data_IF_706964246992
#
_entry.id   IF_706964246992
#
_cell.length_a   1.000
_cell.length_b   1.000
_cell.length_c   1.000
_cell.angle_alpha   90.00
_cell.angle_beta   90.00
_cell.angle_gamma   90.00
#
_symmetry.space_group_name_H-M   'P 1'
#
loop_
_entity.id
_entity.type
_entity.pdbx_description
1 polymer ?
#
# COMPACT_ATOMS: atom_id res chain seq x y z
N UNK A 1 -21.53 -6.74 17.78
CA UNK A 1 -21.88 -7.06 16.46
C UNK A 1 -22.38 -6.38 15.70
N UNK A 2 -22.92 -5.14 16.07
CA UNK A 2 -23.64 -4.00 15.19
C UNK A 2 -22.33 -3.24 13.99
N UNK A 3 -21.08 -3.28 15.22
CA UNK A 3 -20.21 -2.03 14.24
C UNK A 3 -19.92 -3.40 12.96
N UNK A 4 -19.52 -4.49 13.67
CA UNK A 4 -18.87 -5.22 12.64
C UNK A 4 -19.91 -5.24 11.38
N UNK A 5 -20.72 -5.74 11.60
CA UNK A 5 -22.27 -6.03 10.75
C UNK A 5 -22.56 -4.39 9.85
N UNK A 6 -22.14 -3.43 10.51
CA UNK A 6 -21.84 -1.94 9.54
C UNK A 6 -20.67 -1.72 8.86
N UNK A 7 -19.34 -2.19 9.47
CA UNK A 7 -18.16 -2.10 8.84
C UNK A 7 -18.10 -3.31 7.40
N UNK A 8 -19.62 -4.46 7.59
CA UNK A 8 -19.77 -5.92 6.56
C UNK A 8 -20.18 -4.89 5.56
N UNK A 9 -21.61 -4.45 5.51
CA UNK A 9 -22.41 -3.62 4.99
C UNK A 9 -21.37 -2.11 3.94
N UNK A 10 -20.87 -1.75 4.56
CA UNK A 10 -19.92 -0.74 4.19
C UNK A 10 -18.86 -1.46 3.09
N UNK A 11 -18.35 -2.32 3.34
CA UNK A 11 -17.48 -2.99 2.80
C UNK A 11 -18.06 -4.48 1.51
N UNK A 12 -19.15 -4.39 1.71
CA UNK A 12 -20.18 -5.17 0.85
C UNK A 12 -20.86 -3.86 0.17
N UNK A 13 -21.42 -2.77 0.17
CA UNK A 13 -21.49 -1.73 -1.12
C UNK A 13 -20.05 -0.99 -1.16
N UNK A 14 -18.88 -1.51 -0.80
CA UNK A 14 -17.72 -0.78 -1.62
C UNK A 14 -17.50 -2.07 -2.72
N UNK A 15 -17.38 -3.22 -2.32
CA UNK A 15 -16.82 -4.54 -2.99
C UNK A 15 -18.14 -4.89 -4.29
N UNK A 16 -19.41 -4.56 -4.05
CA UNK A 16 -20.54 -4.52 -4.93
C UNK A 16 -20.94 -3.80 -5.22
N UNK A 17 -20.26 -3.44 -6.00
CA UNK A 17 -21.03 -2.11 -7.10
C UNK A 17 -21.58 -2.91 -8.34
N UNK A 18 -22.88 -2.64 -8.77
CA UNK A 18 -23.35 -3.25 -9.98
C UNK A 18 -22.90 -3.26 -11.11
N UNK A 19 -22.22 -2.35 -11.27
CA UNK A 19 -21.03 -2.72 -12.60
C UNK A 19 -19.78 -3.64 -12.65
N UNK A 20 -19.97 -3.79 -11.38
CA UNK A 20 -18.41 -5.31 -11.09
C UNK A 20 -19.25 -7.01 -11.29
N UNK A 21 -20.31 -6.66 -10.43
CA UNK A 21 -21.38 -7.64 -10.89
C UNK A 21 -21.83 -8.50 -12.35
N UNK A 22 -21.28 -6.96 -13.48
CA UNK A 22 -21.45 -7.92 -14.73
C UNK A 22 -20.19 -7.90 -15.45
N UNK A 23 -19.49 -7.78 -14.73
CA UNK A 23 -17.61 -8.24 -15.03
C UNK A 23 -17.27 -9.48 -14.79
N UNK A 24 -17.68 -9.74 -13.54
CA UNK A 24 -17.22 -11.21 -12.62
C UNK A 24 -18.06 -12.29 -13.17
N UNK A 25 -17.13 -13.06 -13.24
CA UNK A 25 -18.32 -14.82 -13.50
C UNK A 25 -18.79 -15.00 -12.01
N UNK A 26 -19.91 -15.69 -11.92
CA UNK A 26 -20.55 -16.27 -11.19
C UNK A 26 -19.41 -16.80 -10.13
N UNK A 27 -18.60 -17.35 -10.11
CA UNK A 27 -17.55 -18.07 -9.45
C UNK A 27 -16.92 -17.03 -8.69
N UNK A 28 -16.54 -15.66 -9.25
CA UNK A 28 -15.71 -14.76 -8.93
C UNK A 28 -16.99 -13.81 -7.53
N UNK A 29 -18.06 -13.91 -8.25
CA UNK A 29 -19.02 -13.09 -7.66
C UNK A 29 -19.18 -14.14 -6.02
N UNK A 30 -19.42 -15.21 -6.32
CA UNK A 30 -19.79 -16.07 -4.81
C UNK A 30 -18.40 -16.26 -3.98
N UNK A 31 -17.21 -16.00 -4.64
CA UNK A 31 -15.70 -16.07 -4.13
C UNK A 31 -15.46 -14.68 -3.07
N UNK A 32 -16.29 -13.56 -3.67
CA UNK A 32 -16.33 -12.40 -2.87
C UNK A 32 -17.55 -12.61 -1.90
N UNK A 33 -18.80 -12.87 -2.43
CA UNK A 33 -19.88 -13.47 -1.14
C UNK A 33 -19.23 -14.19 0.26
N UNK A 34 -18.38 -15.31 -0.31
CA UNK A 34 -17.20 -16.06 1.16
C UNK A 34 -16.16 -14.97 1.89
N UNK A 35 -15.66 -14.65 0.95
CA UNK A 35 -14.20 -13.64 1.66
C UNK A 35 -14.72 -12.75 2.70
N UNK A 36 -15.90 -11.60 1.82
CA UNK A 36 -16.57 -10.68 2.57
C UNK A 36 -16.68 -10.62 3.99
N UNK A 37 -17.09 -11.87 4.46
CA UNK A 37 -17.76 -11.57 5.47
C UNK A 37 -16.44 -12.41 6.73
N UNK A 38 -15.23 -12.57 6.06
CA UNK A 38 -14.18 -13.32 6.73
C UNK A 38 -13.55 -12.12 7.23
N UNK A 39 -13.80 -11.08 6.71
CA UNK A 39 -12.66 -9.70 7.24
C UNK A 39 -13.58 -9.15 8.28
N UNK A 40 -14.73 -8.65 8.21
CA UNK A 40 -15.50 -8.48 9.90
C UNK A 40 -15.34 -9.80 10.89
N UNK A 41 -15.29 -10.62 10.69
CA UNK A 41 -15.14 -11.87 11.25
C UNK A 41 -13.26 -11.76 11.97
N UNK A 42 -12.86 -11.44 11.24
CA UNK A 42 -11.48 -11.18 12.09
C UNK A 42 -11.67 -10.06 13.06
N UNK A 43 -11.90 -9.06 12.31
CA UNK A 43 -11.69 -7.75 13.32
C UNK A 43 -12.60 -7.74 14.41
N UNK A 44 -13.66 -8.88 14.36
CA UNK A 44 -14.59 -8.76 15.95
C UNK A 44 -13.67 -10.22 16.68
N UNK A 45 -13.04 -10.93 15.93
CA UNK A 45 -12.16 -11.96 17.03
C UNK A 45 -11.08 -11.31 17.33
N UNK A 46 -10.15 -10.38 16.74
CA UNK A 46 -8.87 -9.55 16.98
C UNK A 46 -9.27 -8.94 18.06
N UNK A 47 -10.74 -7.96 18.28
CA UNK A 47 -10.99 -7.36 19.44
C UNK A 47 -11.35 -7.83 20.64
N UNK A 48 -11.94 -8.78 20.16
CA UNK A 48 -12.58 -10.12 21.51
C UNK A 48 -11.26 -10.55 22.12
N UNK A 49 -10.53 -11.19 21.37
CA UNK A 49 -9.36 -10.99 22.04
C UNK A 49 -8.11 -10.68 22.48
N UNK A 50 -8.27 -9.23 21.82
CA UNK A 50 -7.28 -8.64 22.54
C UNK A 50 -7.85 -8.11 23.63
N UNK A 51 -9.08 -7.88 23.67
CA UNK A 51 -9.83 -7.25 25.53
C UNK A 51 -9.58 -8.58 26.19
N UNK A 52 -10.05 -9.50 26.28
CA UNK A 52 -9.95 -10.85 26.68
C UNK A 52 -8.60 -11.41 27.36
N UNK A 53 -7.38 -11.37 26.38
CA UNK A 53 -6.28 -11.57 26.89
C UNK A 53 -5.47 -10.56 27.89
N UNK A 54 -5.69 -9.07 27.65
CA UNK A 54 -5.41 -8.03 28.06
C UNK A 54 -6.43 -7.96 29.57
N UNK A 55 -7.35 -8.63 29.79
CA UNK A 55 -7.91 -8.56 31.25
C UNK A 55 -6.93 -8.42 32.55
N UNK A 56 -6.02 -9.58 32.28
CA UNK A 56 -5.32 -10.22 33.51
C UNK A 56 -4.30 -8.78 33.94
N UNK A 57 -3.73 -7.92 32.71
CA UNK A 57 -2.91 -6.95 33.42
C UNK A 57 -3.49 -5.70 33.72
N UNK A 58 -3.10 -5.02 34.98
CA UNK A 58 -3.23 -3.98 35.69
C UNK A 58 -3.99 -3.07 34.71
N UNK A 59 -5.47 -2.14 35.07
CA UNK A 59 -5.88 -0.72 33.90
C UNK A 59 -4.89 0.01 33.40
N UNK A 60 -3.33 0.19 33.73
CA UNK A 60 -2.37 0.92 32.90
C UNK A 60 -2.11 0.44 31.69
N UNK A 61 -1.83 -0.57 32.18
CA UNK A 61 -0.79 -1.54 30.89
C UNK A 61 -2.00 -2.46 29.65
N UNK A 62 -3.34 -2.77 30.45
CA UNK A 62 -4.59 -2.96 29.36
C UNK A 62 -4.22 -2.52 27.87
N UNK A 63 -3.88 -1.41 27.49
CA UNK A 63 -3.81 -0.36 26.22
C UNK A 63 -2.70 -1.12 25.68
N UNK A 64 -1.51 -1.68 26.37
CA UNK A 64 -0.39 -1.91 25.68
C UNK A 64 -0.58 -3.74 25.65
N UNK A 65 -1.48 -4.60 26.15
CA UNK A 65 -1.94 -5.98 26.22
C UNK A 65 -2.98 -5.87 24.88
N UNK A 66 -3.87 -4.63 24.76
CA UNK A 66 -4.52 -4.62 23.42
C UNK A 66 -3.78 -4.56 22.31
N UNK A 67 -2.82 -3.08 22.18
CA UNK A 67 -1.97 -3.08 21.02
C UNK A 67 -1.13 -4.20 20.65
N UNK A 68 -0.64 -4.94 21.44
CA UNK A 68 0.04 -5.94 21.03
C UNK A 68 -0.66 -7.19 20.57
N UNK A 69 -1.92 -7.54 21.36
CA UNK A 69 -2.57 -8.92 20.50
C UNK A 69 -3.12 -8.42 19.33
N UNK A 70 -3.41 -7.04 19.56
CA UNK A 70 -4.15 -7.25 17.85
C UNK A 70 -3.01 -6.56 16.80
N UNK A 71 -2.11 -6.02 16.96
CA UNK A 71 -0.88 -5.97 16.13
C UNK A 71 0.09 -7.57 15.83
N UNK A 72 -0.20 -8.41 16.20
CA UNK A 72 0.48 -9.88 16.64
C UNK A 72 -0.27 -10.61 15.46
N UNK A 73 -2.26 -10.33 15.39
CA UNK A 73 -3.25 -11.12 14.82
C UNK A 73 -3.21 -10.30 13.50
N UNK A 74 -2.97 -8.80 13.34
CA UNK A 74 -3.15 -8.37 12.17
C UNK A 74 -1.64 -8.47 11.15
N UNK A 75 -0.59 -8.65 12.03
CA UNK A 75 1.01 -9.25 11.47
C UNK A 75 0.67 -10.94 11.04
N UNK A 76 -0.29 -11.40 11.78
CA UNK A 76 -0.25 -13.02 11.52
C UNK A 76 -1.26 -12.56 9.51
N UNK A 77 -1.93 -11.79 9.52
CA UNK A 77 -3.04 -11.88 8.01
C UNK A 77 -1.55 -11.11 6.88
N UNK A 78 -0.68 -10.36 7.56
CA UNK A 78 0.21 -9.90 6.45
C UNK A 78 1.35 -10.68 6.01
N UNK A 79 1.81 -11.86 7.05
CA UNK A 79 2.62 -12.71 6.99
C UNK A 79 2.40 -13.81 6.10
N UNK A 80 0.77 -14.38 6.18
CA UNK A 80 -0.14 -15.31 5.00
C UNK A 80 -0.16 -14.15 3.89
N UNK A 81 0.51 -13.23 3.62
CA UNK A 81 -0.03 -12.52 2.51
C UNK A 81 -1.64 -12.62 1.99
N UNK A 82 -2.50 -12.58 2.86
CA UNK A 82 -4.08 -12.35 2.83
C UNK A 82 -4.14 -10.64 2.33
N UNK A 83 -5.09 -10.93 0.86
CA UNK A 83 -5.04 -9.55 0.30
C UNK A 83 -6.07 -8.29 0.83
N UNK A 84 -6.21 -8.13 2.06
CA UNK A 84 -6.96 -7.87 2.76
C UNK A 84 -5.75 -6.21 2.84
N UNK A 85 -5.53 -5.27 2.47
CA UNK A 85 -5.02 -4.14 2.79
C UNK A 85 -5.52 -3.11 3.90
N UNK A 86 -6.04 -3.82 5.03
CA UNK A 86 -6.46 -3.20 6.07
C UNK A 86 -6.47 -3.48 7.46
N UNK A 87 -5.06 -2.95 7.21
CA UNK A 87 -4.11 -2.72 8.36
C UNK A 87 -4.65 -1.24 9.53
N UNK A 88 -5.22 -1.41 10.82
CA UNK A 88 -5.85 -0.53 11.29
C UNK A 88 -4.72 1.21 11.05
N UNK A 89 -3.29 0.46 11.30
CA UNK A 89 -2.29 2.00 10.65
C UNK A 89 -2.40 2.90 9.80
N UNK A 90 -3.20 1.93 8.17
CA UNK A 90 -3.35 2.48 7.16
C UNK A 90 -4.35 3.31 7.44
N UNK A 91 -5.17 4.07 7.97
CA UNK A 91 -6.22 4.80 8.05
C UNK A 91 -5.48 6.10 8.51
N UNK A 92 -3.77 6.25 9.20
CA UNK A 92 -2.97 7.35 9.48
C UNK A 92 -1.95 7.70 8.08
N UNK A 93 -2.53 7.41 6.95
CA UNK A 93 -1.57 7.71 5.86
C UNK A 93 -1.69 8.94 5.51
N UNK A 94 -3.19 9.72 5.50
CA UNK A 94 -2.27 11.12 5.33
C UNK A 94 -2.14 12.18 6.90
N UNK A 95 -1.45 11.50 7.77
CA UNK A 95 -0.70 12.26 8.89
C UNK A 95 0.70 11.65 9.16
N UNK A 96 1.61 12.72 8.54
CA UNK A 96 3.18 11.87 8.13
C UNK A 96 3.37 11.95 9.26
N UNK A 97 3.05 12.87 10.41
CA UNK A 97 3.32 12.64 12.13
C UNK A 97 3.64 11.92 12.13
N UNK A 98 2.58 10.83 12.56
CA UNK A 98 2.07 9.17 13.19
C UNK A 98 3.18 8.08 12.35
N UNK A 99 2.98 8.47 11.11
CA UNK A 99 3.21 7.38 10.89
C UNK A 99 4.84 7.13 10.09
N UNK A 100 5.78 7.90 10.47
CA UNK A 100 7.10 8.01 10.98
C UNK A 100 8.45 6.69 11.33
N UNK A 101 7.39 6.12 12.63
CA UNK A 101 7.49 4.70 12.89
C UNK A 101 7.80 3.59 12.11
N UNK A 102 7.32 3.77 10.97
CA UNK A 102 7.09 2.87 10.26
C UNK A 102 8.23 2.59 9.48
N UNK A 103 9.62 3.31 9.37
CA UNK A 103 11.12 3.12 9.34
C UNK A 103 11.45 2.33 9.81
N UNK A 104 11.07 2.12 11.43
CA UNK A 104 11.51 1.57 12.36
C UNK A 104 10.90 0.36 12.59
N UNK A 105 9.40 -0.46 12.69
CA UNK A 105 8.95 -1.56 12.45
C UNK A 105 7.55 -1.47 11.54
N UNK A 106 7.87 -0.71 10.35
CA UNK A 106 6.53 -1.10 9.27
C UNK A 106 5.28 -0.88 9.44
N UNK A 107 3.98 -0.75 8.94
CA UNK A 107 3.06 -0.75 9.09
C UNK A 107 2.42 -0.89 10.95
N UNK A 108 3.29 -2.21 11.09
CA UNK A 108 2.70 -2.67 11.99
C UNK A 108 3.17 -2.06 13.21
N UNK A 109 4.10 -0.91 13.52
CA UNK A 109 4.32 -0.05 14.24
C UNK A 109 3.36 1.25 14.21
N UNK A 110 2.96 1.43 13.45
CA UNK A 110 1.87 2.44 12.96
C UNK A 110 0.50 1.99 13.57
N UNK A 111 -0.32 0.52 13.02
CA UNK A 111 -1.36 -0.17 13.90
C UNK A 111 -0.89 -0.23 15.55
N UNK A 112 0.15 -0.78 16.19
CA UNK A 112 0.46 -0.94 17.26
C UNK A 112 -0.14 0.41 18.03
N UNK A 113 0.99 1.59 17.54
CA UNK A 113 0.30 2.70 17.69
C UNK A 113 -0.70 3.28 17.88
N UNK A 114 -1.62 3.45 16.65
CA UNK A 114 -3.45 3.74 16.82
C UNK A 114 -4.29 2.48 17.43
N UNK A 115 -3.63 1.64 17.69
CA UNK A 115 -4.41 0.89 18.23
C UNK A 115 -4.17 0.96 20.18
N UNK A 116 -2.94 0.96 20.42
CA UNK A 116 -2.39 1.77 21.73
C UNK A 116 -3.24 3.13 22.35
N UNK A 117 -3.08 4.22 21.29
CA UNK A 117 -3.68 5.37 21.70
C UNK A 117 -5.27 5.39 21.66
N UNK A 118 -5.79 4.30 21.20
CA UNK A 118 -7.24 4.22 21.35
C UNK A 118 -7.62 3.44 22.79
N UNK A 119 -6.72 2.73 22.77
CA UNK A 119 -6.79 1.42 24.52
C UNK A 119 -6.55 2.72 25.36
N UNK A 120 -5.82 3.67 25.22
CA UNK A 120 -5.13 4.67 26.38
C UNK A 120 -7.06 5.41 26.77
N UNK A 121 -7.08 6.11 25.59
CA UNK A 121 -8.43 6.85 25.33
C UNK A 121 -9.99 6.02 26.32
N UNK A 122 -9.29 4.75 25.71
CA UNK A 122 -10.67 3.93 26.60
C UNK A 122 -10.72 3.46 27.78
N UNK A 123 -9.44 3.11 28.32
CA UNK A 123 -9.61 3.25 30.08
C UNK A 123 -9.34 4.50 30.31
N UNK A 124 -8.62 5.62 29.85
CA UNK A 124 -9.41 6.89 30.25
C UNK A 124 -10.88 7.06 30.76
N UNK A 125 -11.48 6.60 29.24
CA UNK A 125 -12.88 7.28 29.30
C UNK A 125 -13.89 6.12 30.51
N UNK A 126 -12.95 4.83 30.91
CA UNK A 126 -13.64 3.89 31.41
C UNK A 126 -13.49 4.67 33.19
N UNK A 127 -12.60 5.78 33.48
CA UNK A 127 -12.31 6.07 34.87
C UNK A 127 -13.35 7.22 34.69
N UNK A 128 -14.21 7.92 34.10
CA UNK A 128 -14.62 9.19 33.90
C UNK A 128 -16.55 8.72 34.58
N UNK A 129 -16.67 9.21 35.53
CA UNK A 129 -18.51 8.85 36.06
C UNK A 129 -18.94 9.68 35.03
N UNK A 130 -18.70 10.69 34.75
CA UNK A 130 -19.07 11.84 33.25
C UNK A 130 -18.31 12.51 32.79
N UNK A 131 -18.85 12.80 31.38
CA UNK A 131 -18.01 13.69 30.34
C UNK A 131 -18.00 14.82 30.59
N UNK A 132 -17.36 15.14 32.05
CA UNK A 132 -17.55 16.67 32.02
C UNK A 132 -16.18 17.10 32.93
N UNK A 133 -15.93 18.41 32.18
CA UNK A 133 -14.72 19.12 32.56
C UNK A 133 -14.10 18.70 34.03
N UNK A 134 -15.28 19.03 34.75
CA UNK A 134 -15.38 18.97 36.66
C UNK A 134 -14.81 16.87 36.57
N UNK A 135 -15.94 16.56 35.87
CA UNK A 135 -15.45 14.97 36.26
C UNK A 135 -13.94 14.47 35.71
N UNK A 136 -13.29 15.10 34.87
CA UNK A 136 -11.61 14.54 34.85
C UNK A 136 -10.96 15.45 35.75
N UNK A 137 -11.15 16.41 36.17
CA UNK A 137 -10.28 16.95 37.52
C UNK A 137 -10.73 15.98 38.71
N UNK A 138 -11.58 16.04 38.86
CA UNK A 138 -12.16 15.12 40.34
C UNK A 138 -11.86 14.14 39.94
N UNK A 139 -11.87 12.88 39.08
CA UNK A 139 -11.38 11.71 38.88
C UNK A 139 -9.67 11.87 39.21
N UNK A 140 -9.44 12.63 38.67
CA UNK A 140 -7.44 12.81 38.28
C UNK A 140 -7.49 12.61 39.82
N UNK A 141 -7.79 13.27 40.75
CA UNK A 141 -7.46 13.50 42.36
C UNK A 141 -7.58 12.41 43.18
N UNK A 142 -8.33 11.72 42.84
CA UNK A 142 -8.98 10.53 43.83
C UNK A 142 -8.86 9.01 43.03
N UNK A 143 -7.99 8.79 42.06
CA UNK A 143 -7.82 7.58 41.30
C UNK A 143 -6.27 7.49 40.16
N UNK A 144 -5.20 7.05 41.49
CA UNK A 144 -4.16 6.56 40.86
C UNK A 144 -4.20 6.16 39.54
N UNK A 145 -4.93 5.33 39.12
CA UNK A 145 -4.81 4.34 37.74
C UNK A 145 -4.94 5.29 36.54
N UNK A 146 -5.87 6.47 36.70
CA UNK A 146 -6.11 7.46 36.26
C UNK A 146 -4.86 8.11 35.70
N UNK A 147 -4.17 8.63 36.90
CA UNK A 147 -2.36 9.07 36.44
C UNK A 147 -1.51 8.28 35.96
N UNK A 148 -1.60 6.74 35.89
CA UNK A 148 -0.83 5.58 35.58
C UNK A 148 -1.18 5.46 34.00
N UNK A 149 -2.51 5.42 33.66
CA UNK A 149 -2.96 5.44 32.19
C UNK A 149 -2.20 6.45 31.39
N UNK A 150 -2.74 7.41 31.88
CA UNK A 150 -1.99 8.73 31.20
C UNK A 150 -0.50 8.92 30.79
N UNK A 151 -0.13 8.78 32.18
CA UNK A 151 1.53 8.42 31.96
C UNK A 151 2.07 7.50 30.83
N UNK A 152 1.40 6.23 31.26
CA UNK A 152 1.76 5.12 29.45
C UNK A 152 1.52 5.59 28.25
N UNK A 153 0.06 6.30 28.25
CA UNK A 153 0.07 6.84 26.86
C UNK A 153 0.90 8.26 26.86
N UNK A 154 0.99 8.97 27.66
CA UNK A 154 2.36 10.07 27.05
C UNK A 154 3.79 9.34 26.71
N UNK A 155 3.97 8.38 27.78
CA UNK A 155 5.36 7.83 27.98
C UNK A 155 5.92 6.86 26.43
N UNK A 156 4.90 6.73 25.54
CA UNK A 156 4.61 5.72 24.70
C UNK A 156 4.73 6.41 23.26
N UNK A 157 3.30 7.52 23.47
CA UNK A 157 2.98 8.50 22.14
C UNK A 157 4.20 9.67 22.42
N UNK A 158 4.38 10.14 23.20
CA UNK A 158 5.47 11.63 23.06
C UNK A 158 7.15 10.70 22.06
N UNK A 159 7.37 9.75 22.72
CA UNK A 159 8.59 9.44 21.99
C UNK A 159 8.11 9.58 20.22
N UNK A 160 6.90 8.49 20.03
CA UNK A 160 6.70 8.54 18.91
C UNK A 160 6.46 9.74 17.99
N UNK A 161 5.77 10.13 18.84
CA UNK A 161 5.56 12.11 17.80
C UNK A 161 6.74 13.05 17.55
N UNK A 162 7.68 12.68 19.01
CA UNK A 162 8.96 13.32 18.88
C UNK A 162 9.70 12.97 17.88
N UNK A 163 9.75 11.48 17.59
CA UNK A 163 10.48 10.67 16.84
C UNK A 163 10.26 11.46 15.18
N UNK A 164 9.05 11.20 15.01
CA UNK A 164 8.15 11.69 13.89
C UNK A 164 8.58 13.19 13.77
N UNK A 165 8.84 14.13 14.45
CA UNK A 165 9.19 15.56 14.29
C UNK A 165 10.51 15.50 13.87
N UNK A 166 10.99 14.84 14.03
CA UNK A 166 13.09 14.67 14.16
C UNK A 166 12.83 14.21 12.95
N UNK A 167 11.82 12.99 12.11
CA UNK A 167 12.27 12.31 11.32
C UNK A 167 12.13 13.47 10.12
N UNK A 168 10.61 14.39 10.26
CA UNK A 168 9.82 15.24 9.09
C UNK A 168 11.05 16.70 9.01
N UNK A 169 11.68 17.01 9.68
CA UNK A 169 12.65 17.92 9.64
C UNK A 169 13.94 17.86 9.16
N UNK A 170 14.49 16.37 9.43
CA UNK A 170 15.80 15.76 8.63
C UNK A 170 14.97 15.79 7.22
N UNK A 171 14.27 15.77 6.72
CA UNK A 171 13.62 15.34 5.17
C UNK A 171 13.54 16.21 4.94
N UNK A 172 13.20 17.67 5.11
CA UNK A 172 13.10 19.12 4.92
C UNK A 172 14.10 19.69 4.93
N UNK A 173 15.26 19.45 5.92
CA UNK A 173 16.85 20.00 5.29
C UNK A 173 17.85 18.97 4.46
N UNK A 174 17.15 18.06 4.52
CA UNK A 174 17.75 17.30 3.59
C UNK A 174 16.96 17.58 1.89
N UNK A 175 16.14 18.27 1.85
CA UNK A 175 15.35 18.55 0.75
C UNK A 175 16.01 20.02 0.28
N UNK A 176 15.74 20.92 1.70
CA UNK A 176 16.39 22.35 1.05
C UNK A 176 17.57 22.22 0.64
N UNK A 177 18.72 21.19 0.83
CA UNK A 177 20.63 21.20 0.69
C UNK A 177 20.33 20.55 -0.68
N UNK A 178 18.99 20.49 -1.51
CA UNK A 178 19.18 19.27 -2.41
C UNK A 178 20.81 18.11 -2.78
N UNK A 179 20.57 17.65 -1.61
CA UNK A 179 21.32 16.48 -1.25
C UNK A 179 21.53 15.16 -1.68
N UNK A 180 20.36 14.89 -2.43
CA UNK A 180 19.92 13.30 -3.23
C UNK A 180 19.82 14.01 -4.57
N UNK A 181 20.66 13.23 -5.83
CA UNK A 181 20.26 13.18 -6.90
C UNK A 181 18.94 12.87 -6.97
N UNK A 182 17.84 13.44 -8.29
CA UNK A 182 16.47 14.33 -8.30
C UNK A 182 16.02 14.01 -9.74
N UNK A 183 15.08 13.47 -10.13
CA UNK A 183 15.06 13.30 -11.46
C UNK A 183 12.93 13.58 -11.04
N UNK A 184 12.44 14.21 -12.69
CA UNK A 184 10.96 14.57 -12.41
C UNK A 184 10.40 13.53 -13.42
N UNK A 185 9.20 13.01 -13.14
CA UNK A 185 8.40 12.27 -12.83
C UNK A 185 6.91 12.71 -13.52
N UNK A 186 6.21 11.59 -14.91
CA UNK A 186 5.35 12.49 -15.30
C UNK A 186 4.29 10.84 -15.54
N UNK A 187 3.04 10.97 -14.56
CA UNK A 187 2.24 9.75 -14.91
C UNK A 187 0.87 10.24 -15.80
N UNK A 188 1.00 8.74 -16.95
CA UNK A 188 -0.30 9.19 -17.09
C UNK A 188 -1.77 8.59 -16.59
N UNK A 189 -2.87 9.09 -17.06
CA UNK A 189 -3.78 8.62 -16.56
C UNK A 189 -4.74 8.19 -17.97
N UNK A 190 -5.06 7.78 -18.53
CA UNK A 190 -5.82 7.18 -19.30
C UNK A 190 -7.78 7.12 -19.20
N UNK A 191 -7.76 6.19 -18.51
CA UNK A 191 -9.29 6.36 -17.97
C UNK A 191 -9.89 5.35 -18.93
N UNK A 192 -9.44 4.23 -18.96
CA UNK A 192 -9.63 2.82 -19.93
C UNK A 192 -10.48 1.54 -19.31
N UNK A 193 -11.67 1.64 -19.67
CA UNK A 193 -12.32 0.22 -18.95
C UNK A 193 -12.19 -0.83 -19.76
N UNK A 194 -12.39 -2.33 -18.85
CA UNK A 194 -11.98 -3.25 -19.35
C UNK A 194 -12.72 -3.65 -20.59
N UNK A 195 -14.26 -3.30 -20.47
CA UNK A 195 -15.17 -3.51 -21.44
C UNK A 195 -15.08 -3.42 -22.91
N UNK A 196 -14.03 -2.00 -22.78
CA UNK A 196 -13.51 -1.30 -23.79
C UNK A 196 -13.59 -2.08 -25.03
N UNK A 197 -14.16 -1.38 -26.06
CA UNK A 197 -13.67 -2.17 -27.77
C UNK A 197 -12.74 -2.75 -27.97
N UNK A 198 -12.17 -3.73 -28.56
CA UNK A 198 -11.28 -4.22 -28.65
C UNK A 198 -10.61 -3.85 -30.15
N UNK A 199 -11.38 -3.19 -31.14
CA UNK A 199 -11.17 -2.94 -32.17
C UNK A 199 -9.65 -2.24 -32.62
N UNK A 200 -9.24 -2.51 -34.15
CA UNK A 200 -7.68 -1.72 -33.85
C UNK A 200 -8.22 0.25 -34.11
N UNK A 201 -9.57 0.32 -33.83
CA UNK A 201 -9.98 1.76 -34.37
C UNK A 201 -9.59 2.06 -32.90
N UNK A 202 -10.84 1.64 -32.13
CA UNK A 202 -10.27 2.02 -30.82
C UNK A 202 -8.79 1.83 -29.93
N UNK A 203 -8.13 0.65 -30.38
CA UNK A 203 -7.21 0.66 -29.19
C UNK A 203 -5.98 1.68 -30.23
N UNK A 204 -5.81 2.12 -31.61
CA UNK A 204 -5.36 3.27 -32.13
C UNK A 204 -5.47 4.38 -31.13
N UNK A 205 -6.61 4.71 -31.45
CA UNK A 205 -7.04 6.22 -30.74
C UNK A 205 -6.44 6.05 -29.09
N UNK A 206 -6.75 5.20 -28.45
CA UNK A 206 -5.88 4.77 -26.80
C UNK A 206 -4.29 5.12 -26.98
N UNK A 207 -3.76 4.50 -28.24
CA UNK A 207 -1.99 4.67 -27.94
C UNK A 207 -1.92 6.66 -28.17
N UNK A 208 -2.88 7.03 -29.41
CA UNK A 208 -2.94 8.51 -29.56
C UNK A 208 -3.04 9.10 -28.67
N UNK A 209 -3.78 8.83 -27.65
CA UNK A 209 -4.04 9.88 -26.31
C UNK A 209 -2.74 9.35 -25.25
N UNK A 210 -2.47 8.39 -24.77
CA UNK A 210 -1.14 7.83 -24.66
C UNK A 210 -0.08 9.06 -24.94
N UNK A 211 0.09 9.02 -26.35
CA UNK A 211 1.40 9.97 -26.79
C UNK A 211 0.81 11.30 -26.35
N UNK A 212 -0.50 11.85 -26.59
CA UNK A 212 -0.80 13.40 -25.99
C UNK A 212 -0.88 13.33 -24.70
N UNK A 213 -1.06 12.82 -23.56
CA UNK A 213 -0.97 12.50 -22.26
C UNK A 213 0.95 12.78 -21.69
N UNK A 214 1.51 12.00 -22.74
CA UNK A 214 2.70 11.86 -22.72
C UNK A 214 3.88 13.42 -22.56
N UNK A 215 3.31 13.67 -23.71
CA UNK A 215 3.74 14.95 -24.43
C UNK A 215 3.39 16.09 -23.27
N UNK A 216 2.29 15.99 -23.39
CA UNK A 216 2.17 17.51 -21.62
C UNK A 216 2.88 16.55 -20.90
N UNK A 217 3.46 15.47 -20.15
CA UNK A 217 3.72 15.43 -19.56
C UNK A 217 5.20 16.04 -19.68
N UNK A 218 5.67 15.91 -20.72
CA UNK A 218 7.43 16.11 -20.86
C UNK A 218 7.46 17.90 -20.86
N UNK A 219 6.17 18.28 -21.31
CA UNK A 219 5.85 19.86 -21.24
C UNK A 219 5.88 20.37 -19.94
N UNK A 220 5.66 19.78 -18.90
CA UNK A 220 5.66 19.73 -17.41
C UNK A 220 6.62 19.63 -16.78
N UNK A 221 7.79 18.92 -18.04
CA UNK A 221 9.25 18.85 -17.51
C UNK A 221 9.54 17.46 -17.29
N UNK A 222 8.61 16.22 -17.36
CA UNK A 222 8.92 15.02 -16.93
C UNK A 222 9.96 14.41 -17.48
N UNK A 223 11.40 13.75 -17.13
CA UNK A 223 12.19 12.80 -18.00
C UNK A 223 11.69 11.31 -17.58
N UNK A 224 11.16 11.06 -16.86
CA UNK A 224 10.69 9.82 -16.43
C UNK A 224 8.82 9.26 -16.63
N UNK A 225 8.89 9.34 -18.13
CA UNK A 225 6.91 9.31 -18.14
C UNK A 225 6.57 7.62 -17.71
N UNK A 226 5.59 7.34 -17.42
CA UNK A 226 4.91 6.28 -16.96
C UNK A 226 3.45 5.65 -17.25
N UNK A 227 3.23 4.96 -17.67
CA UNK A 227 1.92 4.56 -18.03
C UNK A 227 1.69 3.35 -17.07
N UNK A 228 0.15 3.48 -16.65
CA UNK A 228 -0.29 2.15 -15.76
C UNK A 228 -0.22 0.96 -16.16
N UNK A 229 -0.78 0.10 -15.56
CA UNK A 229 -0.58 -1.44 -15.89
C UNK A 229 -1.46 -1.29 -16.64
N UNK A 230 -1.27 -2.54 -17.96
CA UNK A 230 -2.20 -2.98 -18.85
C UNK A 230 -2.46 -1.93 -19.85
N UNK A 231 -1.39 -1.08 -19.82
CA UNK A 231 -1.95 0.42 -20.75
C UNK A 231 -2.44 -0.26 -22.30
N UNK A 232 -1.11 -1.14 -22.51
CA UNK A 232 -1.41 -2.06 -23.94
C UNK A 232 -1.93 -3.24 -24.21
N UNK A 233 -2.29 -3.80 -22.90
CA UNK A 233 -2.97 -5.06 -22.89
C UNK A 233 -2.39 -6.14 -23.69
N UNK A 234 -1.27 -6.19 -24.83
CA UNK A 234 -1.11 -6.65 -25.40
C UNK A 234 0.47 -7.26 -25.83
N UNK A 235 0.98 -7.81 -26.33
CA UNK A 235 2.48 -8.46 -26.34
C UNK A 235 2.97 -6.87 -27.22
N UNK A 236 3.89 -6.71 -26.74
CA UNK A 236 4.74 -5.54 -27.54
C UNK A 236 6.05 -6.48 -27.53
N UNK A 237 6.67 -6.64 -27.18
CA UNK A 237 8.17 -6.84 -27.46
C UNK A 237 8.18 -8.01 -28.63
N UNK A 238 9.02 -7.49 -29.95
CA UNK A 238 9.31 -7.68 -31.18
C UNK A 238 8.08 -7.63 -32.27
N UNK A 239 6.94 -7.23 -31.50
CA UNK A 239 5.86 -7.35 -32.31
C UNK A 239 5.98 -6.11 -33.24
N UNK A 240 4.94 -5.74 -34.36
CA UNK A 240 4.88 -4.27 -35.03
C UNK A 240 4.37 -3.24 -33.92
N UNK A 241 3.79 -4.00 -33.21
CA UNK A 241 3.25 -2.89 -32.21
C UNK A 241 4.04 -1.97 -31.33
N UNK A 242 5.09 -2.80 -31.19
CA UNK A 242 6.33 -1.49 -30.58
C UNK A 242 6.37 -0.57 -31.34
N UNK A 243 7.05 -0.97 -32.38
CA UNK A 243 7.05 0.46 -33.18
C UNK A 243 5.74 1.29 -33.83
N UNK A 244 4.71 0.97 -33.74
CA UNK A 244 3.69 1.83 -33.42
C UNK A 244 3.25 2.20 -32.24
N UNK A 245 3.34 1.80 -31.53
CA UNK A 245 3.65 2.71 -29.82
C UNK A 245 4.93 3.37 -29.43
N UNK A 246 5.99 2.90 -29.74
CA UNK A 246 7.31 3.15 -28.93
C UNK A 246 7.90 4.32 -29.61
N UNK A 247 7.97 4.03 -31.01
CA UNK A 247 8.49 5.10 -32.26
C UNK A 247 7.73 6.23 -32.14
N UNK A 248 6.68 6.93 -31.80
CA UNK A 248 6.37 8.19 -31.34
C UNK A 248 7.32 9.18 -30.59
N UNK A 249 7.44 7.92 -28.91
CA UNK A 249 7.74 8.33 -27.96
C UNK A 249 8.86 8.75 -28.14
N UNK A 250 9.88 8.41 -29.23
CA UNK A 250 11.37 9.19 -29.20
C UNK A 250 11.32 10.99 -29.92
N UNK A 251 9.46 11.17 -30.29
CA UNK A 251 9.94 12.44 -30.73
C UNK A 251 9.47 13.25 -29.72
N UNK A 252 8.83 12.44 -28.35
CA UNK A 252 8.22 13.11 -27.38
C UNK A 252 9.36 13.02 -26.35
N UNK A 253 9.95 12.39 -25.81
CA UNK A 253 10.64 12.00 -24.83
C UNK A 253 12.15 12.85 -24.82
N UNK A 254 12.38 13.96 -23.51
CA UNK A 254 13.25 14.48 -23.73
C UNK A 254 14.88 13.57 -24.19
N UNK A 255 16.30 13.99 -24.19
CA UNK A 255 17.51 13.48 -24.34
C UNK A 255 17.44 13.13 -22.64
N UNK A 256 17.76 11.59 -23.25
CA UNK A 256 18.29 11.36 -21.44
C UNK A 256 17.04 10.56 -21.19
N UNK A 257 15.95 10.79 -21.08
CA UNK A 257 14.45 10.55 -20.93
C UNK A 257 14.20 8.96 -21.01
N UNK A 258 13.08 8.64 -20.47
CA UNK A 258 12.59 7.42 -20.60
C UNK A 258 11.18 7.11 -20.33
N UNK A 259 10.50 5.86 -20.96
CA UNK A 259 9.75 5.18 -20.36
C UNK A 259 9.55 4.10 -20.09
N UNK A 260 8.27 4.02 -18.92
CA UNK A 260 7.83 2.69 -17.89
C UNK A 260 6.51 2.12 -18.49
N UNK A 261 6.03 1.26 -19.47
CA UNK A 261 4.75 0.74 -19.48
C UNK A 261 4.65 -0.49 -19.27
N UNK A 262 3.17 -0.68 -18.90
CA UNK A 262 2.88 -2.12 -18.98
C UNK A 262 1.91 -2.54 -19.77
N UNK A 263 2.74 -3.67 -20.35
CA UNK A 263 2.71 -5.26 -21.24
C UNK A 263 2.17 -6.44 -20.65
N UNK A 264 1.80 -7.17 -21.67
CA UNK A 264 1.83 -8.56 -21.07
C UNK A 264 2.55 -9.49 -22.19
N UNK A 265 3.32 -10.31 -21.91
CA UNK A 265 4.36 -11.02 -22.67
C UNK A 265 4.80 -12.37 -21.94
N UNK A 266 4.47 -12.94 -23.01
CA UNK A 266 4.27 -14.29 -23.28
C UNK A 266 5.15 -15.46 -22.57
N UNK A 267 4.83 -16.18 -21.56
CA UNK A 267 6.06 -17.29 -21.10
C UNK A 267 6.55 -18.20 -22.11
N UNK A 268 7.87 -18.18 -22.21
CA UNK A 268 8.95 -18.75 -23.42
C UNK A 268 8.47 -20.61 -22.89
N UNK A 269 7.94 -20.49 -21.62
CA UNK A 269 7.72 -21.84 -21.74
C UNK A 269 6.39 -22.70 -22.03
N UNK A 270 5.44 -21.54 -22.43
CA UNK A 270 3.96 -22.28 -22.96
C UNK A 270 3.78 -21.91 -24.10
N UNK A 271 5.07 -20.83 -25.27
CA UNK A 271 4.10 -20.62 -26.37
C UNK A 271 3.95 -21.21 -27.45
N UNK A 272 4.54 -22.75 -26.91
CA UNK A 272 4.30 -24.28 -27.70
C UNK A 272 2.95 -24.56 -27.79
N UNK A 273 2.31 -24.37 -26.52
CA UNK A 273 1.01 -24.79 -25.90
C UNK A 273 -0.13 -24.46 -26.70
N UNK A 274 -1.34 -24.85 -26.84
CA UNK A 274 -2.75 -24.26 -27.19
C UNK A 274 -2.99 -23.29 -26.61
N UNK A 275 -3.79 -22.04 -27.44
CA UNK A 275 -3.51 -20.82 -26.92
C UNK A 275 -4.47 -21.04 -25.50
N UNK A 276 -5.29 -21.44 -25.24
CA UNK A 276 -5.86 -21.77 -23.50
C UNK A 276 -4.93 -22.57 -22.47
N UNK A 277 -3.75 -22.62 -22.58
CA UNK A 277 -2.83 -23.31 -22.01
C UNK A 277 -1.83 -22.06 -21.97
N UNK A 278 -1.47 -21.60 -22.87
CA UNK A 278 -0.14 -20.46 -22.71
C UNK A 278 -0.53 -19.71 -21.51
N UNK A 279 0.49 -19.38 -20.77
CA UNK A 279 0.88 -18.21 -19.93
C UNK A 279 1.43 -16.76 -19.98
N UNK A 280 1.23 -16.38 -19.58
CA UNK A 280 2.06 -14.78 -19.96
C UNK A 280 2.64 -14.17 -18.40
N UNK A 281 3.46 -13.08 -18.25
CA UNK A 281 3.81 -12.18 -17.69
C UNK A 281 3.29 -10.52 -17.82
N UNK A 282 2.77 -10.66 -16.54
CA UNK A 282 1.93 -8.85 -16.73
C UNK A 282 3.45 -8.27 -15.95
N UNK A 283 3.90 -7.33 -17.13
CA UNK A 283 5.00 -6.36 -17.24
C UNK A 283 5.05 -5.15 -16.59
N UNK A 284 6.33 -4.87 -16.70
CA UNK A 284 7.01 -3.22 -16.77
C UNK A 284 8.16 -3.18 -17.67
N UNK A 285 7.69 -2.86 -18.66
CA UNK A 285 8.80 -2.18 -19.89
C UNK A 285 9.80 -0.95 -19.59
N UNK A 286 11.07 -1.03 -19.66
CA UNK A 286 11.24 0.38 -19.66
C UNK A 286 12.49 0.62 -21.08
N UNK A 287 11.85 1.57 -21.67
CA UNK A 287 12.43 1.92 -22.78
C UNK A 287 12.96 3.66 -22.69
N UNK A 288 14.29 3.40 -23.58
CA UNK A 288 15.34 4.88 -23.35
C UNK A 288 14.73 5.90 -24.23
N UNK A 289 15.14 6.87 -24.37
CA UNK A 289 14.63 8.32 -25.39
C UNK A 289 14.48 7.25 -26.97
N UNK A 290 15.51 5.96 -27.42
CA UNK A 290 15.84 6.22 -28.53
C UNK A 290 14.90 4.67 -28.78
N UNK A 291 13.83 4.56 -27.68
CA UNK A 291 12.79 3.34 -27.77
C UNK A 291 13.17 2.06 -27.59
N UNK A 292 14.51 1.86 -27.45
CA UNK A 292 15.14 0.42 -26.75
C UNK A 292 14.61 0.13 -25.80
N UNK A 293 14.38 -1.25 -25.62
CA UNK A 293 14.48 -1.68 -24.23
C UNK A 293 15.64 -1.97 -23.45
N UNK A 294 15.54 -1.01 -22.54
CA UNK A 294 17.04 -1.37 -21.40
C UNK A 294 16.43 -2.60 -20.43
N UNK A 295 15.34 -2.74 -19.73
CA UNK A 295 14.87 -3.88 -19.03
C UNK A 295 13.48 -4.11 -18.81
N UNK A 296 13.13 -4.66 -18.44
CA UNK A 296 11.64 -5.10 -17.57
C UNK A 296 11.67 -5.52 -16.62
N UNK A 297 10.27 -5.75 -15.76
CA UNK A 297 10.01 -6.34 -14.48
C UNK A 297 9.00 -7.46 -14.88
N UNK A 298 8.85 -8.54 -14.32
CA UNK A 298 7.45 -9.02 -14.29
C UNK A 298 7.17 -9.13 -12.73
N UNK A 299 5.77 -9.65 -12.97
CA UNK A 299 4.80 -9.22 -11.80
C UNK A 299 5.80 -10.69 -11.25
N UNK A 300 5.52 -10.51 -9.19
CA UNK A 300 5.81 -12.17 -8.43
C UNK A 300 4.70 -12.36 -7.96
N UNK A 301 4.04 -11.44 -7.62
CA UNK A 301 2.81 -12.03 -6.67
C UNK A 301 1.39 -11.58 -7.09
N UNK A 302 1.15 -12.98 -8.12
CA UNK A 302 -0.06 -13.05 -8.79
C UNK A 302 -1.09 -12.82 -7.64
N UNK A 303 -2.41 -12.11 -7.74
CA UNK A 303 -3.64 -12.83 -7.15
C UNK A 303 -4.07 -13.55 -7.38
N UNK A 304 -4.44 -14.25 -6.41
CA UNK A 304 -4.94 -15.60 -5.90
C UNK A 304 -6.91 -15.24 -6.69
N UNK A 305 -7.10 -16.25 -7.96
CA UNK A 305 -8.23 -16.47 -8.48
C UNK A 305 -8.57 -15.71 -10.09
N UNK A 306 -7.92 -14.14 -9.52
CA UNK A 306 -8.46 -13.46 -10.78
C UNK A 306 -7.16 -13.48 -11.61
N UNK A 307 -5.96 -13.65 -11.08
CA UNK A 307 -4.86 -13.59 -12.43
C UNK A 307 -3.89 -14.77 -12.89
N UNK A 308 -4.42 -16.25 -11.79
CA UNK A 308 -3.64 -17.20 -11.38
C UNK A 308 -4.38 -18.21 -12.71
N UNK A 309 -5.66 -18.04 -12.91
CA UNK A 309 -5.64 -18.56 -15.15
C UNK A 309 -5.18 -18.22 -15.97
N UNK A 310 -4.12 -16.86 -15.63
CA UNK A 310 -3.35 -16.86 -17.21
C UNK A 310 -2.13 -16.03 -16.96
N UNK A 311 -1.76 -15.29 -15.79
CA UNK A 311 -0.67 -14.93 -15.35
C UNK A 311 0.41 -15.89 -14.18
N UNK A 312 1.28 -15.94 -14.83
CA UNK A 312 2.62 -16.64 -14.24
C UNK A 312 3.50 -15.07 -13.19
N UNK A 313 4.26 -15.45 -11.96
CA UNK A 313 5.25 -14.73 -11.52
C UNK A 313 6.37 -15.06 -12.43
N UNK A 314 6.74 -13.85 -12.99
CA UNK A 314 8.47 -14.00 -13.77
C UNK A 314 9.52 -14.54 -12.81
N UNK A 315 10.57 -15.42 -13.29
CA UNK A 315 11.29 -16.30 -13.05
C UNK A 315 12.60 -15.23 -12.14
N UNK A 316 12.37 -13.91 -12.33
CA UNK A 316 13.51 -13.15 -11.99
C UNK A 316 13.42 -12.75 -10.65
N UNK A 317 12.52 -12.97 -9.98
CA UNK A 317 11.83 -12.39 -8.39
C UNK A 317 12.30 -10.50 -8.91
N UNK A 318 12.09 -10.43 -7.14
CA UNK A 318 12.29 -8.81 -7.16
C UNK A 318 13.31 -8.42 -7.19
N UNK A 319 13.99 -7.49 -8.34
CA UNK A 319 15.25 -6.93 -8.96
C UNK A 319 14.60 -5.31 -9.29
N UNK A 320 15.23 -4.55 -9.39
CA UNK A 320 14.84 -3.33 -9.82
C UNK A 320 14.95 -3.29 -11.20
N UNK A 321 14.83 -2.27 -12.22
CA UNK A 321 15.01 -2.00 -13.32
C UNK A 321 16.24 -1.08 -13.24
N UNK A 322 16.68 -1.36 -14.21
CA UNK A 322 18.35 -0.89 -14.50
C UNK A 322 18.04 0.65 -15.13
N UNK A 323 17.31 1.85 -14.36
CA UNK A 323 17.30 2.82 -14.63
C UNK A 323 18.21 4.13 -15.40
N UNK A 324 19.88 3.24 -15.76
CA UNK A 324 20.89 4.40 -15.78
C UNK A 324 20.91 5.09 -14.86
N UNK A 325 21.88 6.16 -15.35
CA UNK A 325 22.52 6.87 -14.04
C UNK A 325 21.65 7.90 -14.01
N UNK A 326 20.81 8.56 -14.82
CA UNK A 326 19.84 9.75 -14.26
C UNK A 326 18.66 9.02 -13.33
N UNK A 327 18.13 7.67 -13.74
CA UNK A 327 16.97 7.71 -12.61
C UNK A 327 17.39 6.25 -11.64
N UNK A 328 18.92 5.63 -11.84
CA UNK A 328 19.36 4.63 -10.64
C UNK A 328 18.80 3.69 -10.64
N UNK A 329 18.98 2.67 -9.93
CA UNK A 329 17.77 0.99 -10.06
C UNK A 329 16.12 1.89 -9.27
N UNK A 330 15.66 1.44 -10.31
CA UNK A 330 13.91 1.64 -10.30
C UNK A 330 13.14 0.07 -9.53
N UNK A 331 12.83 0.20 -8.15
CA UNK A 331 12.00 -0.47 -7.93
C UNK A 331 10.23 -0.60 -8.22
N UNK A 332 9.91 -1.57 -9.62
CA UNK A 332 8.69 -1.82 -9.73
C UNK A 332 8.13 -2.66 -9.13
N UNK A 333 6.36 -2.37 -9.30
CA UNK A 333 5.49 -3.53 -8.22
C UNK A 333 4.12 -3.24 -9.30
N UNK A 334 3.85 -4.12 -9.57
CA UNK A 334 2.48 -4.23 -9.91
C UNK A 334 1.29 -4.53 -9.68
N UNK A 335 0.23 -3.23 -9.45
CA UNK A 335 -1.12 -3.49 -9.06
C UNK A 335 -0.94 -3.11 -7.32
N UNK A 336 -1.81 -4.31 -6.86
CA UNK A 336 -1.72 -4.80 -5.24
C UNK A 336 -0.16 -5.63 -4.62
N UNK A 337 0.56 -5.44 -5.14
CA UNK A 337 1.89 -5.93 -4.83
C UNK A 337 2.09 -5.03 -3.85
N UNK A 338 2.10 -3.19 -4.14
CA UNK A 338 2.48 -2.20 -3.77
C UNK A 338 1.59 -2.34 -2.08
N UNK A 339 0.50 -2.97 -1.95
CA UNK A 339 0.06 -3.74 -0.59
C UNK A 339 0.71 -3.65 0.37
N UNK A 340 1.52 -4.72 -0.24
CA UNK A 340 1.99 -5.39 0.86
C UNK A 340 3.07 -5.21 1.20
N UNK A 341 3.96 -5.27 2.22
CA UNK A 341 4.73 -4.45 2.45
C UNK A 341 6.47 -5.58 1.77
N UNK A 342 6.21 -6.92 1.76
CA UNK A 342 7.68 -7.76 1.69
C UNK A 342 7.85 -7.19 0.35
N UNK A 343 6.92 -6.55 -1.24
CA UNK A 343 7.83 -6.58 -2.36
C UNK A 343 8.65 -5.66 -2.19
N UNK A 344 8.02 -4.53 -1.50
CA UNK A 344 9.18 -2.94 -1.55
C UNK A 344 10.18 -3.02 -1.02
N UNK A 345 9.93 -3.57 0.18
CA UNK A 345 11.52 -4.38 0.97
C UNK A 345 12.36 -4.52 0.39
N UNK A 346 11.78 -6.16 -0.66
CA UNK A 346 12.64 -6.79 -1.49
C UNK A 346 13.19 -5.86 -2.74
N UNK A 347 12.42 -5.12 -3.01
CA UNK A 347 12.65 -4.38 -3.78
C UNK A 347 14.17 -3.55 -3.43
N UNK A 348 13.80 -2.90 -2.54
CA UNK A 348 14.76 -1.88 -1.69
C UNK A 348 16.02 -2.54 -0.77
N UNK A 349 16.01 -4.09 -0.70
CA UNK A 349 17.02 -4.40 -0.38
C UNK A 349 17.74 -4.61 -1.31
N UNK A 350 17.47 -5.12 -2.30
CA UNK A 350 17.93 -5.65 -4.31
C UNK A 350 18.45 -4.17 -4.70
N UNK A 351 18.33 -3.04 -3.56
CA UNK A 351 19.09 -1.78 -4.41
C UNK A 351 18.12 -0.27 -5.10
N UNK A 352 16.81 -1.00 -4.68
CA UNK A 352 16.43 -0.10 -5.80
C UNK A 352 15.95 1.51 -5.06
N UNK A 353 16.55 2.61 -5.35
CA UNK A 353 16.55 3.97 -5.04
C UNK A 353 14.95 4.54 -5.05
N UNK A 354 15.01 4.19 -5.94
CA UNK A 354 13.29 4.60 -5.88
C UNK A 354 11.96 3.53 -5.98
N UNK A 355 10.71 3.76 -5.89
CA UNK A 355 9.66 2.85 -6.09
C UNK A 355 8.79 3.24 -7.07
N UNK A 356 8.26 2.52 -8.30
CA UNK A 356 7.24 2.82 -9.12
C UNK A 356 6.04 1.88 -8.92
N UNK A 357 4.75 1.95 -8.84
CA UNK A 357 3.16 1.11 -8.73
C UNK A 357 2.53 1.79 -10.11
N UNK A 358 2.85 0.70 -11.17
CA UNK A 358 1.81 0.88 -12.14
C UNK A 358 0.29 -0.55 -11.41
N UNK A 359 -0.85 0.50 -11.71
CA UNK A 359 -1.98 -0.26 -11.27
C UNK A 359 -2.97 -0.21 -12.63
N UNK A 360 -3.66 -1.19 -12.54
CA UNK A 360 -5.50 -0.86 -13.25
C UNK A 360 -5.93 -1.05 -12.17
N UNK A 361 -6.74 -0.56 -11.78
CA UNK A 361 -8.23 -0.01 -10.92
C UNK A 361 -9.57 0.09 -11.64
N UNK A 362 -9.79 -0.66 -12.90
CA UNK A 362 -10.56 -0.33 -13.94
C UNK A 362 -11.52 -1.60 -13.44
N UNK A 363 -11.03 -2.57 -12.55
CA UNK A 363 -12.06 -3.94 -11.87
C UNK A 363 -12.80 -3.47 -10.61
N UNK A 364 -12.37 -2.16 -10.13
CA UNK A 364 -13.11 -1.87 -8.81
C UNK A 364 -14.50 -0.77 -9.37
N UNK A 365 -14.57 -0.64 -11.00
CA UNK A 365 -16.05 -0.33 -10.93
C UNK A 365 -16.12 0.93 -10.54
N UNK A 366 -16.84 2.31 -10.70
CA UNK A 366 -16.84 3.73 -10.34
C UNK A 366 -16.75 3.97 -8.72
N UNK A 367 -15.77 3.59 -7.90
CA UNK A 367 -15.73 3.25 -6.64
C UNK A 367 -14.63 4.00 -6.23
N UNK A 368 -14.47 4.64 -4.87
CA UNK A 368 -13.07 5.23 -4.26
C UNK A 368 -11.35 4.46 -4.07
N UNK A 369 -11.97 3.17 -4.46
CA UNK A 369 -10.67 2.40 -4.66
C UNK A 369 -9.20 2.86 -5.08
N UNK A 370 -9.44 3.58 -6.66
CA UNK A 370 -8.14 3.98 -7.46
C UNK A 370 -7.14 4.86 -6.06
N UNK A 371 -8.13 5.65 -5.55
CA UNK A 371 -7.72 6.77 -4.45
C UNK A 371 -7.24 5.96 -3.19
N UNK A 372 -7.69 5.04 -2.38
CA UNK A 372 -7.13 4.56 -1.66
C UNK A 372 -6.26 3.57 -1.44
N UNK A 373 -5.72 2.73 -3.21
CA UNK A 373 -4.86 2.24 -3.22
C UNK A 373 -3.61 3.05 -3.61
N UNK A 374 -3.72 4.33 -4.08
CA UNK A 374 -2.83 4.82 -4.13
C UNK A 374 -2.14 5.49 -2.79
N UNK A 375 -3.33 6.07 -1.97
CA UNK A 375 -2.63 6.40 -0.62
C UNK A 375 -2.15 5.31 0.22
N UNK A 376 -2.36 4.34 0.31
CA UNK A 376 -1.45 2.68 1.05
C UNK A 376 -0.40 3.01 0.54
N UNK A 377 0.08 3.32 -0.70
CA UNK A 377 1.55 3.54 -1.09
C UNK A 377 2.36 4.78 -0.46
N UNK A 378 2.13 5.39 0.67
CA UNK A 378 2.52 6.61 1.65
C UNK A 378 3.29 5.66 2.21
N UNK A 379 2.78 4.08 2.70
CA UNK A 379 3.46 3.31 3.57
C UNK A 379 4.78 2.48 2.76
N UNK A 380 4.68 2.63 2.02
CA UNK A 380 6.24 1.80 0.99
C UNK A 380 6.70 3.12 1.09
N UNK A 381 6.48 4.40 1.03
CA UNK A 381 7.81 5.53 1.40
C UNK A 381 8.34 5.45 2.34
N UNK A 382 7.47 5.68 3.27
CA UNK A 382 8.30 5.52 4.78
C UNK A 382 9.00 4.63 5.12
N UNK A 383 8.38 3.59 5.12
CA UNK A 383 8.83 1.98 5.95
C UNK A 383 10.19 1.58 5.14
N UNK A 384 10.94 2.35 3.49
CA UNK A 384 12.07 1.82 2.61
C UNK A 384 12.32 3.39 2.55
N UNK A 385 11.73 4.52 3.33
CA UNK A 385 12.62 5.88 2.72
C UNK A 385 13.07 5.83 1.33
N UNK A 386 11.90 5.56 0.40
CA UNK A 386 12.32 5.66 -1.14
C UNK A 386 10.61 6.87 -1.71
N UNK A 387 11.32 7.58 -2.72
CA UNK A 387 10.17 8.05 -3.05
C UNK A 387 8.99 7.19 -3.91
N UNK A 388 7.86 7.55 -3.98
CA UNK A 388 7.12 6.56 -4.55
C UNK A 388 6.33 7.25 -5.40
N UNK A 389 6.23 6.58 -6.98
CA UNK A 389 5.52 6.69 -7.73
C UNK A 389 4.11 6.14 -7.98
N UNK A 390 2.86 6.36 -7.59
CA UNK A 390 1.99 5.83 -8.18
C UNK A 390 1.13 6.30 -9.00
N UNK A 391 1.24 4.80 -10.27
CA UNK A 391 -0.15 5.10 -11.49
C UNK A 391 -0.54 4.39 -11.75
N UNK A 392 -2.28 5.07 -12.14
CA UNK A 392 -3.32 3.63 -12.34
C UNK A 392 -4.06 4.24 -13.17
N UNK A 393 -4.67 3.21 -14.17
CA UNK A 393 -5.23 3.73 -15.30
C UNK A 393 -6.54 4.55 -15.16
N UNK A 394 -7.63 3.98 -13.96
CA UNK A 394 -8.60 5.06 -13.31
C UNK A 394 -8.27 6.01 -12.19
N UNK A 395 -6.89 6.62 -12.29
CA UNK A 395 -7.29 7.89 -11.63
C UNK A 395 -5.85 7.68 -9.86
N UNK A 396 -6.03 8.62 -9.18
CA UNK A 396 -5.63 8.68 -7.79
C UNK A 396 -3.92 8.19 -7.85
N UNK A 397 -3.30 8.75 -9.25
CA UNK A 397 -2.06 8.49 -9.46
C UNK A 397 -1.60 9.83 -8.23
N UNK A 398 -0.27 9.55 -7.92
CA UNK A 398 0.20 10.29 -6.51
C UNK A 398 2.09 10.38 -6.84
N UNK A 399 2.52 11.36 -6.64
CA UNK A 399 3.71 10.90 -6.29
C UNK A 399 4.12 11.56 -4.73
N UNK A 400 5.13 10.64 -3.87
CA UNK A 400 5.47 10.58 -2.22
C UNK A 400 6.53 10.67 -1.97
N UNK A 401 7.06 11.56 -1.32
CA UNK A 401 8.15 12.12 -1.01
C UNK A 401 9.06 10.67 0.24
N UNK A 402 9.92 10.60 0.48
CA UNK A 402 10.43 9.23 1.31
C UNK A 402 9.81 9.87 3.09
N UNK A 403 9.54 11.35 2.90
CA UNK A 403 8.96 11.39 4.66
C UNK A 403 7.39 10.57 4.49
N UNK A 404 6.99 10.37 3.63
CA UNK A 404 5.16 10.24 3.05
C UNK A 404 4.96 10.98 3.36
N UNK A 405 5.19 12.22 2.62
CA UNK A 405 4.32 13.37 2.44
C UNK A 405 3.86 13.56 1.02
N UNK A 406 2.18 13.44 0.57
CA UNK A 406 1.80 13.40 -0.87
C UNK A 406 2.34 14.59 -1.77
N UNK A 407 2.96 14.62 -2.76
CA UNK A 407 3.31 16.33 -3.16
C UNK A 407 1.92 16.71 -4.34
N UNK A 408 1.44 15.62 -4.82
CA UNK A 408 0.12 15.99 -5.83
C UNK A 408 -0.37 14.62 -5.87
N UNK A 409 -1.97 14.68 -6.46
CA UNK A 409 -2.53 13.81 -6.42
C UNK A 409 -3.48 14.23 -7.48
N UNK A 410 -3.68 13.20 -8.16
CA UNK A 410 -4.52 13.38 -9.85
C UNK A 410 -6.25 12.82 -9.47
N UNK A 411 -6.71 13.32 -10.27
CA UNK A 411 -8.22 13.14 -10.14
C UNK A 411 -8.85 11.44 -10.25
N UNK A 412 -9.91 10.98 -9.68
CA UNK A 412 -10.40 10.03 -9.76
C UNK A 412 -11.03 10.02 -11.50
N UNK A 413 -11.10 9.04 -12.40
CA UNK A 413 -11.93 9.00 -13.28
C UNK A 413 -11.84 9.92 -14.49
N UNK A 414 -10.87 10.85 -14.34
CA UNK A 414 -10.56 12.29 -15.16
C UNK A 414 -8.94 11.97 -16.00
N UNK A 415 -9.14 11.53 -17.13
CA UNK A 415 -7.92 12.08 -18.34
C UNK A 415 -6.95 13.09 -17.98
N UNK A 416 -5.72 12.74 -17.30
CA UNK A 416 -4.41 13.64 -17.37
C UNK A 416 -2.86 13.17 -17.07
N UNK A 417 -2.60 14.00 -16.67
CA UNK A 417 -0.87 13.83 -16.03
C UNK A 417 -0.93 14.20 -14.75
N UNK A 418 -0.40 13.30 -13.83
CA UNK A 418 0.56 13.95 -12.81
C UNK A 418 1.93 14.40 -12.65
N UNK A 419 2.79 15.18 -12.48
CA UNK A 419 3.97 15.52 -12.12
C UNK A 419 4.27 15.29 -10.56
N UNK A 420 5.37 15.20 -10.67
CA UNK A 420 6.54 15.57 -9.48
C UNK A 420 7.92 14.97 -9.32
N UNK A 421 8.67 15.21 -8.17
CA UNK A 421 10.14 15.29 -7.77
C UNK A 421 9.87 13.86 -7.63
N UNK A 422 11.00 12.49 -7.92
CA UNK A 422 11.71 11.53 -7.42
C UNK A 422 12.59 11.80 -7.40
N UNK A 423 13.00 11.69 -5.66
CA UNK A 423 14.47 11.94 -4.82
C UNK A 423 15.04 10.34 -4.38
N UNK A 424 16.38 10.22 -5.49
CA UNK A 424 16.91 8.48 -4.81
C UNK A 424 17.69 8.44 -3.70
N UNK A 425 17.26 7.45 -3.25
CA UNK A 425 17.89 7.09 -1.79
C UNK A 425 18.40 5.25 -1.92
N UNK A 426 19.82 5.54 -1.34
CA UNK A 426 20.35 4.16 -1.02
C UNK A 426 20.44 3.73 0.47
N UNK A 427 20.11 4.26 1.19
CA UNK A 427 20.34 4.24 2.31
C UNK A 427 19.15 3.42 3.37
N UNK A 428 19.15 1.94 3.62
CA UNK A 428 18.18 0.93 3.93
C UNK A 428 17.67 1.64 5.48
N UNK A 429 16.45 1.39 5.94
CA UNK A 429 15.53 1.73 7.35
C UNK A 429 15.75 0.48 8.01
N UNK A 430 15.98 0.53 9.48
CA UNK A 430 15.88 -0.21 10.21
C UNK A 430 14.59 -1.45 9.92
N UNK A 431 13.77 -1.02 9.72
CA UNK A 431 12.44 -1.78 8.97
C UNK A 431 12.90 -2.78 7.47
N UNK A 432 13.41 -1.74 6.65
CA UNK A 432 14.15 -2.58 5.55
C UNK A 432 15.29 -3.69 5.30
N UNK A 433 15.74 -3.64 6.78
CA UNK A 433 16.79 -4.68 7.25
C UNK A 433 16.15 -5.56 7.98
N UNK A 434 15.31 -5.58 8.87
CA UNK A 434 14.69 -6.59 9.89
C UNK A 434 13.61 -6.91 9.72
N UNK A 435 12.95 -6.18 8.67
CA UNK A 435 11.69 -6.72 8.23
C UNK A 435 10.25 -6.55 9.50
N UNK A 436 9.24 -8.02 9.12
CA UNK A 436 8.38 -7.44 10.08
C UNK A 436 8.38 -8.10 11.66
N UNK A 437 9.56 -7.74 12.01
CA UNK A 437 9.82 -8.01 13.61
C UNK A 437 8.77 -8.05 14.55
N UNK A 438 8.46 -6.60 14.46
CA UNK A 438 7.42 -6.30 15.19
C UNK A 438 6.05 -6.88 15.67
N UNK A 439 5.49 -7.52 14.21
CA UNK A 439 4.19 -8.74 14.02
C UNK A 439 4.62 -9.77 14.61
N UNK A 440 6.06 -10.81 14.77
CA UNK A 440 6.51 -11.71 15.22
C UNK A 440 6.42 -11.27 16.17
N UNK A 441 6.69 -10.64 16.98
CA UNK A 441 7.38 -10.06 18.60
C UNK A 441 5.88 -10.16 19.02
N UNK A 442 4.72 -9.60 18.52
CA UNK A 442 3.14 -9.25 19.33
C UNK A 442 3.04 -10.30 19.11
N UNK A 443 2.78 -11.15 17.89
CA UNK A 443 2.28 -12.35 17.64
C UNK A 443 2.77 -13.50 19.14
N UNK A 444 4.18 -13.60 19.36
CA UNK A 444 5.07 -14.39 20.54
C UNK A 444 4.55 -13.80 21.61
N UNK A 445 4.20 -12.50 22.41
CA UNK A 445 3.95 -12.23 23.46
C UNK A 445 2.47 -12.24 23.43
N UNK A 446 1.40 -12.32 22.55
CA UNK A 446 0.09 -12.28 22.45
C UNK A 446 -0.01 -13.47 23.34
N UNK A 447 0.84 -14.67 22.56
CA UNK A 447 0.71 -16.18 22.86
C UNK A 447 1.00 -16.31 24.82
N UNK A 448 2.22 -15.86 24.96
CA UNK A 448 2.72 -15.05 26.06
C UNK A 448 1.55 -15.11 27.22
N UNK A 449 0.76 -13.84 26.79
CA UNK A 449 -0.70 -13.36 27.77
C UNK A 449 -1.31 -14.66 27.71
N UNK A 450 -1.61 -15.36 26.85
CA UNK A 450 -2.85 -16.61 27.25
C UNK A 450 -1.86 -17.65 28.18
N UNK A 451 -0.79 -17.85 28.11
CA UNK A 451 -0.59 -19.04 28.65
C UNK A 451 -0.19 -18.46 29.77
N UNK A 452 0.15 -17.07 30.30
CA UNK A 452 0.45 -16.52 31.91
C UNK A 452 -1.39 -15.81 32.22
N UNK A 453 -2.39 -15.98 31.41
CA UNK A 453 -3.49 -16.15 32.16
C UNK A 453 -4.36 -17.44 31.93
N UNK A 454 -4.50 -18.30 31.78
CA UNK A 454 -4.62 -19.48 32.03
C UNK A 454 -3.88 -20.38 33.43
N UNK A 455 -2.52 -19.73 33.90
CA UNK A 455 -2.07 -19.95 34.96
C UNK A 455 -2.72 -19.17 36.01
N UNK A 456 -3.08 -17.80 35.81
CA UNK A 456 -3.46 -17.37 36.92
C UNK A 456 -4.91 -17.70 37.14
N UNK A 457 -5.03 -18.19 38.46
CA UNK A 457 -6.40 -18.92 38.68
C UNK A 457 -7.28 -17.58 38.62
N UNK A 458 -8.76 -18.09 38.09
CA UNK A 458 -10.02 -16.72 37.81
C UNK A 458 -10.47 -16.67 39.23
N UNK A 459 -9.68 -15.33 39.99
CA UNK A 459 -10.85 -14.89 40.49
C UNK A 459 -12.22 -14.36 40.41
N UNK A 460 -12.66 -14.72 40.02
CA UNK A 460 -14.17 -14.70 39.63
C UNK A 460 -14.97 -13.12 40.23
N UNK A 461 -14.53 -12.21 39.49
CA UNK A 461 -15.13 -11.51 39.62
C UNK A 461 -16.34 -11.58 38.87
N UNK A 462 -17.42 -11.08 39.24
CA UNK A 462 -19.16 -11.45 38.76
C UNK A 462 -19.51 -10.31 37.88
N UNK A 463 -19.54 -10.58 36.91
CA UNK A 463 -20.23 -9.26 35.64
C UNK A 463 -21.28 -9.24 36.82
N UNK A 464 -21.70 -7.62 37.23
CA UNK A 464 -22.98 -7.43 37.11
C UNK A 464 -24.07 -7.33 36.38
N UNK A 465 -24.83 -8.06 36.57
CA UNK A 465 -26.21 -7.95 35.71
C UNK A 465 -26.91 -6.50 35.22
#
# INVERSE_FOLDING_TARGET
LAYGLWFCVCLYAFWVDPFSLQVLSAWEVLGGVVVAPLIPLFFTTATVLSLQLSQPLPPWARPLGVATVWTGLDGLLGLLRWPIPFHWGSLLFDWPLGIQVADLAGIWGVTFFAVFVNGVLWQLALQLPQLSLRGVLSAGRRNPDFWRILACGLALAGPVLAYGSVRLAYFDVLAARGGNPSFRVGTVQQVAWLEADRSWDYRSQRYRELHQLSAQAVAEGAQLVIWPEGALRARLLNTPLQLYVIEPMRAILPPGGALITGATEPDPRTVHLPAEEQRFFNTALLFDAQGQVQDWFGKQWIFPYFESGRYVPSPDGYRPLAGGELFGPLGVMICLESVLPAPSRALTRAGAESLIVISDSSWFGNSHWPLLHGRLSVFRAVENRRSVVFVNNTGGNLVVDPSGRIQRVGPIFQRGVVTGEVRRQSQLTFYTRTGDWLAWLTLGLSLGLKAWGSRAKPGYAKIPR
#
